data_IF_395915366731
#
_entry.id   IF_395915366731
#
_cell.length_a   1.000
_cell.length_b   1.000
_cell.length_c   1.000
_cell.angle_alpha   90.00
_cell.angle_beta   90.00
_cell.angle_gamma   90.00
#
_symmetry.space_group_name_H-M   'P 1'
#
loop_
_entity.id
_entity.type
_entity.pdbx_description
1 polymer ?
#
# COMPACT_ATOMS: atom_id res chain seq x y z
N UNK A 1 -13.91 -1.60 -24.77
CA UNK A 1 -13.47 -1.92 -23.25
C UNK A 1 -14.43 -0.78 -22.46
N UNK A 2 -15.35 -1.20 -21.68
CA UNK A 2 -16.59 -0.44 -21.27
C UNK A 2 -16.85 0.14 -19.72
N UNK A 3 -16.40 -1.05 -19.35
CA UNK A 3 -16.54 -1.52 -18.14
C UNK A 3 -15.83 -0.12 -16.79
N UNK A 4 -16.88 0.33 -15.99
CA UNK A 4 -15.98 1.31 -15.09
C UNK A 4 -15.69 1.17 -13.66
N UNK A 5 -14.71 0.84 -13.18
CA UNK A 5 -14.58 0.45 -11.52
C UNK A 5 -15.22 1.36 -10.71
N UNK A 6 -15.69 1.07 -9.92
CA UNK A 6 -17.15 1.59 -8.71
C UNK A 6 -16.55 0.79 -7.33
N UNK A 7 -17.00 1.62 -6.21
CA UNK A 7 -16.69 0.81 -4.86
C UNK A 7 -18.47 0.48 -4.04
N UNK A 8 -18.17 -0.37 -3.46
CA UNK A 8 -19.90 -0.54 -3.11
C UNK A 8 -19.29 -0.81 -1.30
N UNK A 9 -20.11 -0.07 -0.78
CA UNK A 9 -20.37 -0.31 1.27
C UNK A 9 -21.38 -1.39 1.13
N UNK A 10 -21.14 -2.04 1.42
CA UNK A 10 -21.93 -3.20 1.77
C UNK A 10 -21.83 -3.94 3.23
N UNK A 11 -23.46 -3.80 3.77
CA UNK A 11 -23.72 -4.39 5.05
C UNK A 11 -23.72 -5.85 4.73
N UNK A 12 -22.61 -6.44 5.55
CA UNK A 12 -22.43 -7.99 5.76
C UNK A 12 -23.70 -8.31 6.70
N UNK A 13 -24.07 -7.91 8.05
CA UNK A 13 -24.96 -8.10 8.80
C UNK A 13 -26.43 -8.28 7.70
N UNK A 14 -26.94 -7.26 7.28
CA UNK A 14 -27.91 -7.32 6.48
C UNK A 14 -27.82 -7.66 5.15
N UNK A 15 -26.55 -8.57 4.89
CA UNK A 15 -26.27 -8.70 3.39
C UNK A 15 -27.22 -7.90 2.36
N UNK A 16 -26.77 -7.08 2.60
CA UNK A 16 -27.16 -6.05 1.28
C UNK A 16 -26.02 -4.24 1.06
N UNK A 17 -26.15 -3.99 -0.57
CA UNK A 17 -25.64 -2.70 -0.72
C UNK A 17 -26.25 -2.05 -0.15
N UNK A 18 -25.39 -0.74 1.16
CA UNK A 18 -25.68 0.13 1.44
C UNK A 18 -25.51 1.37 0.78
N UNK A 19 -24.30 1.33 -0.27
CA UNK A 19 -23.80 2.50 -1.33
C UNK A 19 -22.88 2.08 -2.19
N UNK A 20 -22.96 3.06 -3.32
CA UNK A 20 -22.28 3.11 -4.56
C UNK A 20 -21.50 4.37 -4.59
N UNK A 21 -20.28 3.92 -5.26
CA UNK A 21 -19.52 5.32 -5.18
C UNK A 21 -18.70 5.40 -6.29
N UNK A 22 -19.56 5.70 -7.00
CA UNK A 22 -19.55 5.89 -8.86
C UNK A 22 -19.20 6.76 -9.45
N UNK A 23 -18.24 6.98 -10.17
CA UNK A 23 -16.97 8.47 -10.62
C UNK A 23 -16.95 8.31 -12.34
N UNK A 24 -17.92 8.80 -12.69
CA UNK A 24 -18.03 8.61 -14.11
C UNK A 24 -16.90 8.73 -15.20
N UNK A 25 -16.18 9.80 -14.90
CA UNK A 25 -14.96 10.10 -15.94
C UNK A 25 -13.50 10.11 -15.30
N UNK A 26 -13.50 9.57 -13.97
CA UNK A 26 -12.40 8.85 -13.43
C UNK A 26 -12.68 7.85 -12.31
N UNK A 27 -13.08 6.36 -12.80
CA UNK A 27 -13.72 5.17 -12.16
C UNK A 27 -12.58 5.24 -11.41
N UNK A 28 -12.37 5.26 -9.89
CA UNK A 28 -11.39 4.47 -8.98
C UNK A 28 -11.95 3.13 -8.20
N UNK A 29 -11.37 2.31 -7.90
CA UNK A 29 -11.66 1.09 -7.04
C UNK A 29 -10.74 1.29 -5.41
N UNK A 30 -11.55 0.76 -4.55
CA UNK A 30 -11.04 0.67 -2.92
C UNK A 30 -9.57 0.51 -2.95
N UNK A 31 -8.44 1.48 -2.80
CA UNK A 31 -7.09 0.98 -2.51
C UNK A 31 -6.96 1.25 -0.94
N UNK A 32 -8.02 0.80 -0.05
CA UNK A 32 -7.34 0.84 1.30
C UNK A 32 -8.59 1.49 2.32
N UNK A 33 -8.91 1.49 3.65
CA UNK A 33 -10.39 2.08 4.37
C UNK A 33 -9.64 2.52 5.42
N UNK A 34 -9.42 4.24 5.96
CA UNK A 34 -9.04 4.53 6.85
C UNK A 34 -9.77 3.72 7.98
N UNK A 35 -8.78 3.60 9.09
CA UNK A 35 -9.62 2.75 10.25
C UNK A 35 -10.88 3.10 11.27
N UNK A 36 -11.00 4.52 11.10
CA UNK A 36 -12.35 4.85 11.72
C UNK A 36 -13.65 4.66 10.90
N UNK A 37 -13.25 4.11 9.11
CA UNK A 37 -14.43 3.95 8.81
C UNK A 37 -14.94 5.58 7.76
N UNK A 38 -14.20 6.61 7.77
CA UNK A 38 -14.63 7.94 7.47
C UNK A 38 -14.31 7.74 6.27
N UNK A 39 -13.21 7.25 5.68
CA UNK A 39 -12.83 7.57 4.31
C UNK A 39 -11.99 6.57 3.96
N UNK A 40 -12.11 6.59 2.44
CA UNK A 40 -11.02 5.33 2.14
C UNK A 40 -10.19 5.71 0.55
N UNK A 41 -8.90 5.05 0.07
CA UNK A 41 -8.44 5.57 -0.30
C UNK A 41 -8.67 4.83 -2.12
N UNK A 42 -9.10 5.71 -3.13
CA UNK A 42 -9.34 5.34 -4.28
C UNK A 42 -8.29 5.37 -5.45
N UNK A 43 -7.87 4.39 -6.05
CA UNK A 43 -6.85 3.59 -7.15
C UNK A 43 -7.20 3.23 -8.31
N UNK A 44 -6.72 4.13 -9.30
CA UNK A 44 -7.19 3.57 -10.40
C UNK A 44 -6.52 2.02 -11.33
N UNK A 45 -7.54 0.68 -10.85
CA UNK A 45 -7.44 -0.34 -10.99
C UNK A 45 -7.07 -0.46 -12.54
N UNK A 46 -8.10 0.25 -13.36
CA UNK A 46 -7.75 -0.19 -14.98
C UNK A 46 -6.44 0.05 -15.20
N UNK A 47 -6.01 1.52 -14.66
CA UNK A 47 -4.36 1.57 -15.08
C UNK A 47 -3.40 0.70 -14.54
N UNK A 48 -3.67 -0.11 -13.27
CA UNK A 48 -2.87 -0.47 -12.39
C UNK A 48 -2.97 -2.33 -13.48
N UNK A 49 -4.01 -2.79 -13.83
CA UNK A 49 -4.20 -3.48 -14.33
C UNK A 49 -3.42 -4.00 -15.83
N UNK A 50 -3.26 -2.68 -16.58
CA UNK A 50 -2.48 -2.38 -17.69
C UNK A 50 -0.87 -2.34 -17.29
N UNK A 51 -0.49 -1.90 -16.40
CA UNK A 51 1.00 -1.75 -15.81
C UNK A 51 1.44 -2.81 -15.45
N UNK A 52 0.63 -3.53 -14.42
CA UNK A 52 0.57 -4.59 -13.79
C UNK A 52 -0.31 -5.95 -14.12
N UNK A 53 -0.49 -6.53 -15.04
CA UNK A 53 -1.66 -7.35 -15.07
C UNK A 53 -1.68 -8.38 -14.13
N UNK A 54 -1.35 -8.69 -12.96
CA UNK A 54 -1.14 -9.77 -11.75
C UNK A 54 -2.19 -8.82 -10.85
N UNK A 55 -2.70 -7.36 -10.64
CA UNK A 55 -3.11 -6.90 -9.96
C UNK A 55 -4.41 -6.06 -11.07
N UNK A 56 -5.11 -5.12 -10.59
CA UNK A 56 -6.31 -4.18 -10.89
C UNK A 56 -7.08 -5.62 -11.50
N UNK A 57 -8.43 -4.53 -12.64
CA UNK A 57 -9.33 -4.82 -13.14
C UNK A 57 -8.79 -4.59 -14.59
N UNK A 58 -8.93 -6.29 -15.12
CA UNK A 58 -8.65 -6.47 -16.48
C UNK A 58 -9.83 -6.00 -17.21
N UNK A 59 -9.72 -5.12 -18.52
CA UNK A 59 -10.72 -4.80 -19.28
C UNK A 59 -11.41 -3.84 -18.95
N UNK A 60 -11.22 -3.34 -17.37
CA UNK A 60 -11.53 -2.00 -17.20
C UNK A 60 -11.33 -0.58 -18.27
N UNK A 61 -11.87 0.48 -18.23
CA UNK A 61 -11.81 1.64 -19.03
C UNK A 61 -10.59 2.33 -18.28
N UNK A 62 -9.27 2.76 -18.89
CA UNK A 62 -8.16 3.41 -17.99
C UNK A 62 -8.11 4.91 -18.77
N UNK A 63 -9.06 5.50 -17.87
CA UNK A 63 -9.38 7.39 -18.30
C UNK A 63 -7.88 7.81 -18.50
N UNK A 64 -6.87 7.61 -18.47
CA UNK A 64 -5.08 7.82 -18.23
C UNK A 64 -4.38 7.06 -19.38
N UNK A 65 -4.84 5.97 -20.49
CA UNK A 65 -4.25 5.17 -21.21
C UNK A 65 -3.14 6.33 -21.72
N UNK A 66 -1.89 6.02 -22.30
CA UNK A 66 -0.99 6.62 -23.01
C UNK A 66 -0.08 7.32 -22.33
N UNK A 67 -0.75 8.11 -21.17
CA UNK A 67 -0.23 9.47 -20.30
C UNK A 67 0.80 8.63 -19.31
N UNK A 68 2.33 9.01 -19.03
CA UNK A 68 3.00 8.02 -18.28
C UNK A 68 2.78 8.99 -16.79
N UNK A 69 2.22 10.62 -16.69
CA UNK A 69 2.09 11.19 -15.57
C UNK A 69 1.54 12.18 -15.68
N UNK A 70 -0.31 11.33 -16.02
CA UNK A 70 -1.61 12.29 -15.83
C UNK A 70 -1.47 13.54 -14.52
N UNK A 71 -1.79 14.33 -14.75
CA UNK A 71 -2.25 15.17 -13.43
C UNK A 71 -3.55 15.19 -13.03
N UNK A 72 -4.58 14.74 -13.62
CA UNK A 72 -5.64 13.99 -13.17
C UNK A 72 -6.05 12.78 -12.94
N UNK A 73 -4.67 11.67 -12.30
CA UNK A 73 -4.95 10.54 -11.48
C UNK A 73 -3.98 10.24 -11.04
N UNK A 74 -3.71 9.43 -9.77
CA UNK A 74 -2.64 9.30 -8.75
C UNK A 74 -3.34 8.96 -7.62
N UNK A 75 -3.50 9.16 -6.35
CA UNK A 75 -4.14 8.92 -5.20
C UNK A 75 -4.97 9.22 -4.43
N UNK A 76 -6.50 8.77 -4.88
CA UNK A 76 -8.07 9.60 -3.98
C UNK A 76 -8.15 9.22 -3.15
N UNK A 77 -8.91 10.28 -2.25
CA UNK A 77 -9.71 9.84 -1.07
C UNK A 77 -10.69 10.49 -1.41
N UNK A 78 -11.77 9.27 -0.95
CA UNK A 78 -12.94 9.11 -0.83
C UNK A 78 -13.66 9.04 0.42
N UNK A 79 -14.43 10.12 0.63
CA UNK A 79 -15.68 10.65 2.42
C UNK A 79 -16.75 9.61 2.19
N UNK A 80 -16.61 8.49 2.87
CA UNK A 80 -17.60 7.65 2.40
C UNK A 80 -19.63 8.04 3.18
N UNK A 81 -19.26 9.12 3.78
CA UNK A 81 -20.69 9.91 4.67
C UNK A 81 -20.99 10.74 2.89
N UNK A 82 -20.76 11.29 2.64
CA UNK A 82 -20.54 12.58 2.07
C UNK A 82 -20.70 12.05 -0.02
N UNK A 83 -19.54 11.03 0.15
CA UNK A 83 -19.27 10.36 -1.44
C UNK A 83 -18.31 11.55 -2.10
N UNK A 84 -17.81 12.50 -1.58
CA UNK A 84 -16.72 13.59 -1.95
C UNK A 84 -15.52 12.53 -2.17
N UNK A 85 -15.36 12.95 -3.82
CA UNK A 85 -13.81 12.44 -3.90
C UNK A 85 -12.90 13.87 -4.27
N UNK A 86 -11.93 13.48 -3.77
CA UNK A 86 -10.67 14.33 -3.72
C UNK A 86 -9.47 13.86 -4.66
N UNK A 87 -8.81 14.02 -5.30
CA UNK A 87 -7.92 14.09 -5.92
C UNK A 87 -6.46 14.26 -4.73
N UNK A 88 -5.76 13.59 -4.03
CA UNK A 88 -4.60 14.39 -3.23
C UNK A 88 -3.56 14.32 -3.80
N UNK A 89 -2.90 13.20 -4.27
CA UNK A 89 -1.50 13.42 -4.66
C UNK A 89 -1.59 12.61 -6.35
N UNK A 90 -0.95 13.88 -7.36
CA UNK A 90 -1.34 12.96 -8.75
C UNK A 90 0.35 12.40 -8.72
N UNK A 91 -0.06 11.79 -10.13
CA UNK A 91 1.04 10.98 -10.71
C UNK A 91 2.13 12.21 -11.11
N UNK A 92 1.67 13.34 -11.57
CA UNK A 92 2.79 14.22 -11.70
C UNK A 92 3.60 15.29 -10.92
N UNK A 93 2.82 15.03 -9.67
CA UNK A 93 3.29 15.51 -8.39
C UNK A 93 4.32 14.14 -7.99
N UNK A 94 4.08 12.74 -7.93
CA UNK A 94 5.50 12.13 -7.58
C UNK A 94 6.31 11.91 -8.57
N UNK A 95 6.03 12.25 -9.84
CA UNK A 95 7.49 12.21 -11.21
C UNK A 95 8.19 13.57 -10.69
N UNK A 96 7.27 14.69 -10.57
CA UNK A 96 8.58 15.90 -9.78
C UNK A 96 9.61 15.55 -8.77
N UNK A 97 8.99 14.69 -7.44
CA UNK A 97 9.25 14.56 -6.72
C UNK A 97 10.30 13.27 -6.97
N UNK A 98 10.47 12.46 -7.28
CA UNK A 98 11.31 11.47 -7.84
C UNK A 98 12.50 11.63 -9.12
N UNK A 99 11.87 12.76 -9.78
CA UNK A 99 13.15 13.53 -10.50
C UNK A 99 13.98 14.52 -9.59
N UNK A 100 13.50 15.23 -8.64
CA UNK A 100 14.06 16.01 -7.48
C UNK A 100 15.38 14.98 -6.99
N UNK A 101 14.75 13.66 -6.40
CA UNK A 101 15.59 12.75 -6.09
C UNK A 101 16.82 12.29 -6.78
N UNK A 102 16.73 12.65 -8.42
CA UNK A 102 17.53 12.37 -9.74
C UNK A 102 17.43 10.50 -10.23
N UNK A 103 15.95 10.48 -10.26
CA UNK A 103 15.27 9.48 -10.72
C UNK A 103 14.79 9.21 -11.98
N UNK A 104 15.33 8.81 -12.84
CA UNK A 104 14.71 8.95 -14.02
C UNK A 104 13.44 8.14 -14.58
N UNK A 105 12.43 9.35 -14.63
CA UNK A 105 10.99 8.96 -14.56
C UNK A 105 10.71 9.34 -16.31
N UNK A 106 11.44 9.45 -17.31
CA UNK A 106 11.15 10.00 -18.70
C UNK A 106 10.35 8.65 -19.26
N UNK A 107 9.31 8.41 -19.96
CA UNK A 107 8.83 7.11 -20.44
C UNK A 107 8.19 6.11 -18.88
N UNK A 108 8.67 6.44 -17.80
CA UNK A 108 7.99 5.40 -17.13
C UNK A 108 6.41 5.44 -16.80
N UNK A 109 5.53 4.72 -16.83
CA UNK A 109 4.06 5.07 -16.60
C UNK A 109 4.08 5.00 -15.55
N UNK A 110 3.59 5.60 -14.32
CA UNK A 110 3.52 5.33 -12.85
C UNK A 110 2.24 5.01 -12.67
N UNK A 111 2.16 4.11 -11.71
CA UNK A 111 0.92 3.34 -10.99
C UNK A 111 0.95 3.12 -9.21
N UNK A 112 0.43 3.47 -8.62
CA UNK A 112 -0.13 2.82 -7.20
C UNK A 112 -0.11 1.73 -6.90
N UNK A 113 0.73 0.86 -5.97
CA UNK A 113 0.21 -0.25 -5.33
C UNK A 113 0.76 0.00 -3.76
N UNK A 114 0.25 -1.00 -2.56
CA UNK A 114 0.13 -0.69 -1.27
C UNK A 114 -0.56 0.66 -0.77
N UNK A 115 -1.12 0.93 -0.38
CA UNK A 115 -1.57 2.56 -0.09
C UNK A 115 -2.13 1.97 1.37
N UNK A 116 -1.50 2.41 2.34
CA UNK A 116 -1.87 2.24 3.51
C UNK A 116 -2.46 3.44 4.49
N UNK A 117 -3.54 3.80 5.28
CA UNK A 117 -3.55 4.96 5.97
C UNK A 117 -3.17 4.51 7.44
N UNK A 118 -2.60 5.10 8.58
CA UNK A 118 -2.24 4.93 9.56
C UNK A 118 -3.22 4.95 10.09
N UNK A 119 -3.23 4.08 11.86
CA UNK A 119 -4.09 4.05 12.71
C UNK A 119 -5.28 5.43 12.70
N UNK A 120 -4.60 6.84 13.35
CA UNK A 120 -4.96 7.67 13.55
C UNK A 120 -5.74 8.61 12.41
N UNK A 121 -5.54 8.08 10.96
CA UNK A 121 -6.17 8.29 9.97
C UNK A 121 -5.50 9.78 8.77
N UNK A 122 -4.51 10.30 9.77
CA UNK A 122 -3.78 11.18 9.14
C UNK A 122 -2.71 11.62 8.66
N UNK A 123 -2.33 10.40 8.34
CA UNK A 123 -1.25 9.90 7.07
C UNK A 123 -1.39 8.95 6.52
N UNK A 124 -0.65 8.52 5.24
CA UNK A 124 -0.89 7.81 4.14
C UNK A 124 0.39 6.97 3.67
N UNK A 125 0.78 6.11 3.35
CA UNK A 125 1.74 5.21 3.08
C UNK A 125 1.32 4.63 1.82
N UNK A 126 2.40 4.92 0.99
CA UNK A 126 1.83 4.18 -0.97
C UNK A 126 3.49 4.02 -1.54
N UNK A 127 3.09 3.18 -2.24
CA UNK A 127 4.34 2.40 -3.41
C UNK A 127 4.12 3.56 -4.69
N UNK A 128 4.99 4.39 -5.42
CA UNK A 128 4.97 5.08 -6.73
C UNK A 128 6.04 3.23 -7.23
N UNK A 129 5.16 3.22 -8.45
CA UNK A 129 5.73 1.90 -9.44
C UNK A 129 6.06 1.96 -10.42
N UNK A 130 6.74 1.84 -11.40
CA UNK A 130 7.11 1.35 -12.50
C UNK A 130 8.14 0.21 -13.19
N UNK A 131 7.51 0.29 -14.51
CA UNK A 131 8.63 -0.82 -15.32
C UNK A 131 8.67 -2.06 -15.02
N UNK A 132 7.41 -2.64 -14.38
CA UNK A 132 6.43 -4.16 -14.57
C UNK A 132 6.06 -4.68 -15.34
N UNK A 133 6.45 -6.32 -15.15
CA UNK A 133 5.70 -6.85 -16.41
C UNK A 133 6.49 -6.11 -18.04
N UNK A 134 7.19 -5.90 -18.63
CA UNK A 134 7.92 -5.74 -19.37
C UNK A 134 7.87 -4.82 -20.02
N UNK A 135 6.82 -3.62 -19.48
CA UNK A 135 7.02 -2.30 -19.75
C UNK A 135 8.23 -1.80 -19.82
N UNK A 136 8.56 -0.19 -21.04
CA UNK A 136 9.14 0.29 -21.40
C UNK A 136 9.62 0.93 -20.24
N UNK A 137 11.08 1.68 -20.01
CA UNK A 137 11.37 2.35 -19.01
C UNK A 137 12.31 1.33 -17.68
N UNK A 138 12.50 2.67 -16.90
CA UNK A 138 13.62 1.44 -15.80
C UNK A 138 12.25 1.65 -14.62
N UNK A 139 12.73 0.57 -13.65
CA UNK A 139 11.77 -0.02 -12.36
C UNK A 139 12.05 0.71 -11.68
N UNK A 140 10.92 1.58 -10.92
CA UNK A 140 10.68 2.34 -10.09
C UNK A 140 9.70 1.31 -9.31
N UNK A 141 10.15 1.27 -7.71
CA UNK A 141 9.23 1.13 -6.47
C UNK A 141 9.83 1.88 -5.21
N UNK A 142 9.25 2.26 -5.37
CA UNK A 142 9.76 4.01 -4.32
C UNK A 142 8.61 4.64 -3.45
N UNK A 143 8.88 4.34 -2.09
CA UNK A 143 7.86 4.74 -1.21
C UNK A 143 7.58 5.93 -0.80
N UNK A 144 6.50 6.49 -0.68
CA UNK A 144 5.94 8.03 -0.41
C UNK A 144 4.90 8.02 0.95
N UNK A 145 5.00 9.10 1.79
CA UNK A 145 3.98 9.43 2.37
C UNK A 145 3.58 10.88 2.50
N UNK A 146 2.47 10.72 2.58
CA UNK A 146 1.65 12.01 2.68
C UNK A 146 0.77 12.58 3.86
N UNK A 147 -0.37 13.73 3.85
CA UNK A 147 -0.98 13.59 4.80
C UNK A 147 -2.66 13.21 4.04
N UNK A 148 -3.61 12.98 5.30
CA UNK A 148 -4.90 12.14 4.61
C UNK A 148 -5.46 13.63 3.69
N UNK A 149 -4.74 15.06 3.84
CA UNK A 149 -5.10 16.05 2.78
C UNK A 149 -4.36 16.00 1.17
N UNK A 150 -3.38 15.22 1.35
CA UNK A 150 -2.49 15.25 0.19
C UNK A 150 -1.75 16.29 0.65
N UNK A 151 -0.88 17.18 1.35
CA UNK A 151 0.02 17.79 1.97
C UNK A 151 1.13 17.32 2.07
N UNK A 152 2.27 17.71 2.11
CA UNK A 152 3.37 16.77 2.41
C UNK A 152 4.21 15.84 2.15
N UNK A 153 3.81 15.60 0.37
CA UNK A 153 4.23 14.93 -0.06
C UNK A 153 5.61 14.34 0.05
N UNK A 154 6.14 13.23 0.39
CA UNK A 154 7.45 13.57 0.89
C UNK A 154 8.50 11.44 0.45
N UNK A 155 9.19 11.57 -0.06
CA UNK A 155 10.21 9.99 -0.05
C UNK A 155 10.93 9.92 1.30
N UNK A 156 10.04 8.68 1.60
CA UNK A 156 11.50 7.52 2.29
C UNK A 156 12.80 7.64 2.29
N UNK A 157 13.32 8.19 3.04
CA UNK A 157 14.67 8.08 2.88
C UNK A 157 15.55 6.20 2.67
N UNK A 158 14.83 5.94 3.61
CA UNK A 158 15.09 4.09 3.99
C UNK A 158 14.24 3.46 3.20
N UNK A 159 14.16 2.72 2.21
CA UNK A 159 13.30 1.84 1.98
C UNK A 159 13.06 0.12 2.90
N UNK A 160 11.86 0.33 3.26
CA UNK A 160 11.30 -0.62 3.81
C UNK A 160 10.64 -1.61 3.18
N UNK A 161 11.37 -2.63 3.07
CA UNK A 161 11.04 -4.30 2.22
C UNK A 161 9.89 -4.77 2.93
N UNK A 162 9.37 -5.65 1.96
CA UNK A 162 8.33 -6.29 2.17
C UNK A 162 7.03 -5.91 2.39
N UNK A 163 5.77 -6.37 3.37
CA UNK A 163 4.32 -5.63 3.00
C UNK A 163 4.52 -5.16 4.32
N UNK A 164 5.23 -3.39 4.76
CA UNK A 164 4.82 -2.75 5.86
C UNK A 164 3.95 -2.53 6.32
N UNK A 165 3.67 -2.15 7.50
CA UNK A 165 2.61 -2.11 8.16
C UNK A 165 2.36 -0.73 9.00
N UNK A 166 1.30 -0.11 9.36
CA UNK A 166 1.57 1.36 10.48
C UNK A 166 1.42 0.59 12.24
N UNK A 167 2.38 1.11 12.99
CA UNK A 167 2.65 0.84 13.91
C UNK A 167 1.44 2.04 14.52
N UNK A 168 1.87 2.33 15.79
CA UNK A 168 0.97 3.36 16.29
C UNK A 168 1.64 5.19 16.03
N UNK A 169 0.57 6.00 16.29
CA UNK A 169 1.09 7.21 15.72
C UNK A 169 1.84 7.21 14.04
N UNK A 170 3.16 7.90 14.09
CA UNK A 170 3.92 8.17 12.52
C UNK A 170 4.54 6.71 12.25
N UNK A 171 4.60 5.89 13.25
CA UNK A 171 5.53 4.74 12.85
C UNK A 171 5.38 3.58 11.73
N UNK A 172 6.01 2.97 11.09
CA UNK A 172 5.54 1.99 10.36
C UNK A 172 6.75 0.64 10.58
N UNK A 173 6.77 -0.49 10.78
CA UNK A 173 6.99 -1.97 10.49
C UNK A 173 7.09 -2.14 9.35
N UNK A 174 8.22 -2.85 9.16
CA UNK A 174 9.04 -3.42 7.85
C UNK A 174 10.24 -3.73 7.90
N UNK A 175 10.74 -4.32 7.14
CA UNK A 175 11.89 -5.56 6.71
C UNK A 175 13.05 -4.19 6.35
N UNK A 176 14.40 -4.21 7.33
CA UNK A 176 15.59 -3.45 6.87
C UNK A 176 16.42 -4.76 7.18
N UNK A 177 17.04 -4.85 5.44
CA UNK A 177 18.18 -6.14 6.14
C UNK A 177 17.36 -7.21 6.43
N UNK A 178 17.92 -8.09 7.34
CA UNK A 178 17.49 -8.99 8.23
C UNK A 178 16.34 -9.41 9.19
N UNK A 179 15.96 -8.06 9.70
CA UNK A 179 15.53 -6.95 10.89
C UNK A 179 13.78 -6.56 10.04
N UNK A 180 12.96 -7.08 11.43
CA UNK A 180 11.80 -6.16 11.23
C UNK A 180 12.26 -4.57 12.15
N UNK A 181 12.07 -3.51 11.84
CA UNK A 181 12.66 -2.20 12.44
C UNK A 181 11.26 -1.44 12.62
N UNK A 182 11.21 -0.37 13.67
CA UNK A 182 10.34 0.25 13.75
C UNK A 182 10.91 1.87 12.95
N UNK A 183 10.33 2.25 12.47
CA UNK A 183 10.98 3.49 11.65
C UNK A 183 9.54 4.36 11.29
N UNK A 184 10.70 5.48 12.22
CA UNK A 184 9.50 6.94 12.14
C UNK A 184 9.28 7.81 11.02
N UNK A 185 8.44 7.57 10.60
CA UNK A 185 8.20 8.41 9.58
C UNK A 185 8.05 10.50 9.24
N UNK A 186 8.38 10.32 10.56
CA UNK A 186 8.32 11.88 10.67
C UNK A 186 10.16 12.62 10.66
N UNK A 187 10.74 11.97 11.47
CA UNK A 187 12.60 11.98 12.03
C UNK A 187 12.74 11.26 10.82
N UNK A 188 12.19 10.18 10.16
CA UNK A 188 12.79 9.94 8.94
C UNK A 188 14.15 8.80 8.91
N UNK A 189 13.97 8.00 10.29
CA UNK A 189 14.88 6.94 11.00
C UNK A 189 14.04 5.45 11.52
N UNK A 190 15.34 5.23 11.88
CA UNK A 190 14.99 3.90 12.15
C UNK A 190 15.21 3.80 14.25
N UNK A 191 13.75 3.90 14.41
CA UNK A 191 13.37 4.14 15.74
C UNK A 191 13.97 2.76 16.61
N UNK A 192 14.14 1.66 16.26
CA UNK A 192 13.95 0.29 17.35
C UNK A 192 13.96 -0.29 16.47
N UNK A 193 14.00 -1.94 16.62
CA UNK A 193 13.71 -3.27 15.96
C UNK A 193 12.60 -3.71 16.88
N UNK A 194 11.89 -4.88 16.03
CA UNK A 194 10.99 -5.68 16.50
C UNK A 194 11.08 -7.42 16.37
N UNK A 195 11.07 -7.90 17.44
CA UNK A 195 11.72 -9.29 17.88
C UNK A 195 13.53 -9.08 17.54
N UNK A 196 13.96 -10.25 16.72
CA UNK A 196 15.22 -10.37 16.34
C UNK A 196 15.14 -11.43 15.20
N UNK A 197 16.17 -11.60 14.18
CA UNK A 197 15.93 -12.29 12.87
C UNK A 197 15.54 -13.81 12.94
N UNK A 198 16.51 -14.65 14.25
CA UNK A 198 16.12 -15.80 14.92
C UNK A 198 14.54 -16.01 15.45
N UNK A 199 14.21 -14.71 15.62
CA UNK A 199 12.64 -15.11 15.63
C UNK A 199 11.65 -15.08 14.10
N UNK A 200 12.55 -14.13 13.11
CA UNK A 200 11.87 -13.22 11.82
C UNK A 200 12.74 -14.01 11.31
N UNK A 201 12.77 -15.42 11.15
CA UNK A 201 14.04 -15.75 9.99
C UNK A 201 13.91 -15.27 8.65
N UNK A 202 12.73 -14.97 8.13
CA UNK A 202 12.36 -13.96 6.95
C UNK A 202 11.48 -13.13 7.09
N UNK A 203 12.03 -11.98 7.56
CA UNK A 203 11.27 -10.31 7.60
C UNK A 203 10.84 -10.19 5.77
N UNK A 204 10.52 -10.51 4.90
CA UNK A 204 10.47 -9.80 3.47
C UNK A 204 8.76 -10.76 4.07
N UNK A 205 8.33 -11.44 4.44
CA UNK A 205 7.10 -11.66 4.66
C UNK A 205 6.14 -10.79 4.69
N UNK A 206 4.31 -11.07 4.63
CA UNK A 206 3.51 -10.33 5.23
C UNK A 206 3.23 -10.06 6.26
N UNK A 207 3.23 -8.82 7.15
CA UNK A 207 2.65 -8.36 8.21
C UNK A 207 1.61 -8.26 8.50
N UNK A 208 0.92 -8.32 9.60
CA UNK A 208 -0.36 -8.07 10.14
C UNK A 208 0.40 -7.63 11.93
N UNK A 209 -0.52 -6.60 12.07
CA UNK A 209 -0.98 -6.24 13.75
C UNK A 209 -2.02 -6.25 14.20
N UNK A 210 -2.67 -7.52 15.23
CA UNK A 210 -3.72 -7.18 15.93
C UNK A 210 -4.32 -5.60 16.16
N UNK A 211 -5.52 -5.46 16.21
CA UNK A 211 -6.43 -4.46 16.31
C UNK A 211 -5.85 -3.60 17.74
N UNK A 212 -5.20 -3.95 18.95
CA UNK A 212 -4.88 -3.07 19.86
C UNK A 212 -3.12 -3.30 19.74
N UNK A 213 -2.62 -3.64 18.76
CA UNK A 213 -1.33 -3.44 18.53
C UNK A 213 -0.43 -4.59 19.24
N UNK A 214 -0.48 -5.55 20.23
CA UNK A 214 -0.42 -5.76 21.10
C UNK A 214 0.64 -7.61 20.23
N UNK A 215 -0.27 -7.94 19.70
CA UNK A 215 0.36 -8.98 18.83
C UNK A 215 0.71 -8.48 17.27
N UNK A 216 1.81 -8.90 16.88
CA UNK A 216 2.76 -9.11 15.20
C UNK A 216 2.58 -10.06 15.04
N UNK A 217 2.35 -10.05 13.75
CA UNK A 217 2.37 -11.95 13.10
C UNK A 217 3.29 -11.13 11.45
N UNK A 218 4.33 -12.51 11.54
CA UNK A 218 5.41 -12.69 10.01
C UNK A 218 4.76 -13.78 9.10
N UNK A 219 4.44 -13.61 8.38
CA UNK A 219 4.32 -14.68 7.26
C UNK A 219 5.75 -15.12 6.69
N UNK A 220 6.34 -16.13 6.44
CA UNK A 220 7.48 -16.37 5.45
C UNK A 220 6.98 -17.71 4.26
N UNK A 221 7.59 -17.45 3.73
CA UNK A 221 7.64 -18.38 2.41
C UNK A 221 9.06 -19.31 2.40
N UNK A 222 9.07 -20.53 2.93
CA UNK A 222 9.83 -21.25 2.87
C UNK A 222 9.81 -22.44 1.46
N UNK A 223 10.60 -21.87 0.44
CA UNK A 223 10.83 -22.39 -0.94
C UNK A 223 11.33 -24.04 -0.93
N UNK A 224 12.24 -23.92 -0.16
CA UNK A 224 12.84 -25.84 0.01
C UNK A 224 11.88 -26.47 0.49
N UNK A 225 10.93 -25.84 1.48
CA UNK A 225 10.28 -27.10 2.36
C UNK A 225 8.77 -27.09 1.58
N UNK A 226 8.64 -25.97 0.26
CA UNK A 226 7.10 -25.76 0.05
C UNK A 226 6.70 -25.34 0.67
N UNK A 227 6.44 -24.71 1.72
CA UNK A 227 5.69 -24.28 2.77
C UNK A 227 5.48 -22.58 3.35
N UNK A 228 4.38 -22.46 3.50
CA UNK A 228 4.13 -21.23 4.46
C UNK A 228 4.16 -21.36 6.05
N UNK A 229 4.81 -20.37 6.53
CA UNK A 229 4.99 -20.35 8.25
C UNK A 229 4.66 -19.07 8.63
N UNK A 230 3.63 -18.91 9.65
CA UNK A 230 3.58 -17.35 10.43
C UNK A 230 4.19 -17.65 11.83
N UNK A 231 5.14 -16.69 12.10
CA UNK A 231 5.44 -16.52 13.73
C UNK A 231 4.29 -15.16 14.14
N UNK A 232 3.71 -15.68 15.27
CA UNK A 232 3.28 -14.49 16.05
C UNK A 232 3.86 -14.11 17.17
N UNK A 233 4.18 -13.45 17.58
CA UNK A 233 5.16 -12.22 18.26
C UNK A 233 4.16 -11.77 19.10
N UNK A 234 4.02 -11.77 20.87
CA UNK A 234 3.47 -10.46 21.61
C UNK A 234 4.53 -9.45 21.98
N UNK A 235 4.33 -8.25 21.71
CA UNK A 235 5.48 -7.70 22.08
C UNK A 235 5.65 -7.09 23.38
N UNK A 236 4.93 -7.40 24.44
CA UNK A 236 5.22 -7.05 25.18
C UNK A 236 6.43 -8.18 26.20
N UNK A 237 6.09 -8.83 25.87
CA UNK A 237 7.41 -9.64 26.61
C UNK A 237 8.19 -10.29 25.59
N UNK A 238 7.84 -10.21 24.46
CA UNK A 238 8.65 -11.08 23.53
C UNK A 238 8.01 -12.48 23.26
N UNK A 239 7.22 -12.88 23.53
CA UNK A 239 6.92 -14.67 23.90
C UNK A 239 6.48 -14.62 22.44
N UNK A 240 6.67 -16.02 21.91
CA UNK A 240 6.63 -15.80 20.37
C UNK A 240 5.99 -17.57 19.83
N UNK A 241 5.26 -17.77 18.97
CA UNK A 241 4.90 -18.81 17.94
C UNK A 241 4.93 -18.85 17.04
N UNK A 242 5.59 -20.21 16.65
CA UNK A 242 5.68 -20.41 15.11
C UNK A 242 4.89 -21.50 14.69
N UNK A 243 3.99 -20.92 13.77
CA UNK A 243 3.01 -22.19 12.95
C UNK A 243 3.69 -23.81 12.66
N UNK A 244 3.44 -24.56 12.47
CA UNK A 244 3.65 -25.99 11.33
C UNK A 244 3.42 -25.21 10.40
N UNK A 245 4.28 -26.18 9.16
CA UNK A 245 4.09 -25.48 7.96
C UNK A 245 2.89 -25.51 7.28
N UNK A 246 2.57 -24.58 6.12
CA UNK A 246 1.05 -25.08 5.26
C UNK A 246 1.58 -25.56 3.86
N UNK A 247 1.50 -26.25 3.28
CA UNK A 247 2.03 -26.91 2.01
C UNK A 247 1.43 -25.38 1.41
N UNK A 248 2.56 -25.57 0.27
CA UNK A 248 1.45 -24.55 -0.98
C UNK A 248 1.90 -25.38 -2.60
N UNK A 249 0.70 -25.44 -3.29
CA UNK A 249 0.59 -26.32 -3.58
C UNK A 249 1.34 -25.96 -5.18
#
# INVERSE_FOLDING_TARGET
>A
KTGKVFCVLYDIEQTKRVREYRFDDTPVGNGGVAQNGGWFLGLNYARMARLRPVTGYKGAWDWTEGKAHPKNDGLFRINVQTGKKQLLVSFHQMANELKALGRVVKNSHLFINHSLSNREGDRIFFFARAGWSGQRGKRINHPFITTDKGENLRSNRIHIGGHPEWDYGHRMIGRLGDRQILFDTDQQLVAGTLGTPEIFQNAEGDIALSPNGKLFVNGHKDRRRKANFYTIYRREDGAHFRTKGFSIG
#
